data_IF_018272820995
#
_entry.id   IF_018272820995
#
_cell.length_a   1.000
_cell.length_b   1.000
_cell.length_c   1.000
_cell.angle_alpha   90.00
_cell.angle_beta   90.00
_cell.angle_gamma   90.00
#
_symmetry.space_group_name_H-M   'P 1'
#
loop_
_entity.id
_entity.type
_entity.pdbx_description
1 polymer ?
#
# COMPACT_ATOMS: atom_id res chain seq x y z
N UNK A 1 -94.56 -48.93 1.31
CA UNK A 1 -94.38 -47.54 1.49
C UNK A 1 -93.72 -46.88 2.71
N UNK A 2 -92.52 -46.63 2.21
CA UNK A 2 -91.30 -46.20 2.78
C UNK A 2 -91.17 -44.86 3.09
N UNK A 3 -91.37 -43.87 3.65
CA UNK A 3 -91.33 -42.60 3.51
C UNK A 3 -89.46 -42.01 4.19
N UNK A 4 -89.21 -41.35 3.48
CA UNK A 4 -87.32 -41.11 3.49
C UNK A 4 -87.55 -39.99 4.23
N UNK A 5 -87.07 -39.72 5.24
CA UNK A 5 -87.23 -38.69 6.48
C UNK A 5 -85.37 -37.74 5.87
N UNK A 6 -85.30 -36.58 5.26
CA UNK A 6 -84.28 -36.42 5.18
C UNK A 6 -83.70 -35.39 6.53
N UNK A 7 -82.40 -36.20 7.33
CA UNK A 7 -82.26 -34.75 8.41
C UNK A 7 -81.26 -33.27 7.40
N UNK A 8 -81.91 -32.53 7.93
CA UNK A 8 -81.28 -31.04 7.87
C UNK A 8 -79.84 -31.21 8.32
N UNK A 9 -79.24 -30.44 6.80
CA UNK A 9 -77.54 -30.26 7.22
C UNK A 9 -77.64 -29.13 7.77
N UNK A 10 -76.54 -29.15 8.91
CA UNK A 10 -75.79 -28.12 9.86
C UNK A 10 -75.40 -26.67 8.78
N UNK A 11 -75.96 -25.38 8.63
CA UNK A 11 -75.33 -24.14 8.02
C UNK A 11 -73.85 -24.13 8.90
N UNK A 12 -72.68 -24.28 7.64
CA UNK A 12 -71.41 -23.93 8.40
C UNK A 12 -71.79 -22.26 8.48
N UNK A 13 -71.08 -22.30 9.94
CA UNK A 13 -70.94 -20.55 10.75
C UNK A 13 -69.41 -20.17 10.05
N UNK A 14 -69.51 -19.07 8.88
CA UNK A 14 -68.60 -18.43 8.36
C UNK A 14 -67.85 -17.90 9.46
N UNK A 15 -67.31 -17.98 10.45
CA UNK A 15 -65.96 -17.38 11.12
C UNK A 15 -64.88 -16.59 10.68
N UNK A 16 -65.25 -15.21 9.75
CA UNK A 16 -64.52 -14.29 9.41
C UNK A 16 -63.56 -13.99 10.51
N UNK A 17 -62.52 -14.47 10.46
CA UNK A 17 -61.27 -14.36 11.59
C UNK A 17 -60.37 -13.41 10.70
N UNK A 18 -60.51 -11.68 10.86
CA UNK A 18 -59.66 -10.86 10.54
C UNK A 18 -58.71 -10.65 11.09
N UNK A 19 -57.49 -11.40 11.17
CA UNK A 19 -56.27 -10.41 11.73
C UNK A 19 -56.35 -9.18 11.91
N UNK A 20 -56.26 -8.62 12.84
CA UNK A 20 -56.66 -7.40 13.13
C UNK A 20 -55.37 -7.36 13.41
N UNK A 21 -54.53 -6.28 12.37
CA UNK A 21 -53.34 -5.71 12.22
C UNK A 21 -53.44 -4.55 13.29
N UNK A 22 -52.65 -4.84 14.26
CA UNK A 22 -52.41 -3.96 15.69
C UNK A 22 -50.67 -3.08 14.82
N UNK A 23 -50.97 -2.13 14.39
CA UNK A 23 -49.83 -1.30 13.98
C UNK A 23 -49.43 -0.55 15.19
N UNK A 24 -48.45 -1.26 15.86
CA UNK A 24 -48.11 -0.32 17.30
C UNK A 24 -47.08 0.66 16.86
N UNK A 25 -47.48 1.86 17.57
CA UNK A 25 -47.17 2.52 17.44
C UNK A 25 -45.57 2.84 18.20
N UNK A 26 -45.45 2.12 18.69
CA UNK A 26 -43.98 1.38 19.57
C UNK A 26 -43.56 1.01 18.74
N UNK A 27 -43.45 0.37 17.95
CA UNK A 27 -42.99 -0.73 17.01
C UNK A 27 -42.64 0.18 15.92
N UNK A 28 -43.10 1.41 15.33
CA UNK A 28 -42.58 2.18 14.27
C UNK A 28 -41.72 3.03 15.02
N UNK A 29 -42.14 3.88 16.09
CA UNK A 29 -41.02 4.51 16.98
C UNK A 29 -39.59 4.08 17.15
N UNK A 30 -39.57 2.63 17.60
CA UNK A 30 -38.45 1.87 17.85
C UNK A 30 -37.90 1.53 16.44
N UNK A 31 -38.51 1.21 15.68
CA UNK A 31 -37.40 1.27 13.87
C UNK A 31 -37.04 2.20 13.97
N UNK A 32 -37.84 3.59 13.92
CA UNK A 32 -37.16 5.20 13.44
C UNK A 32 -35.92 5.21 14.65
N UNK A 33 -35.79 5.19 15.29
CA UNK A 33 -34.83 4.90 16.31
C UNK A 33 -33.68 3.97 16.16
N UNK A 34 -34.12 2.78 15.56
CA UNK A 34 -32.78 2.31 15.24
C UNK A 34 -32.29 2.28 13.67
N UNK A 35 -32.90 2.92 12.96
CA UNK A 35 -32.68 3.49 11.88
C UNK A 35 -31.60 4.92 11.91
N UNK A 36 -31.88 5.92 12.97
CA UNK A 36 -31.13 6.60 13.29
C UNK A 36 -30.32 6.71 13.68
N UNK A 37 -30.03 5.53 15.08
CA UNK A 37 -28.63 5.04 15.36
C UNK A 37 -28.09 4.46 14.38
N UNK A 38 -28.13 3.76 13.53
CA UNK A 38 -27.43 2.91 12.64
C UNK A 38 -27.13 4.44 11.64
N UNK A 39 -27.81 5.08 11.29
CA UNK A 39 -27.03 6.28 10.64
C UNK A 39 -26.00 7.27 11.00
N UNK A 40 -26.45 7.40 12.32
CA UNK A 40 -25.33 8.21 12.83
C UNK A 40 -24.00 7.00 13.74
N UNK A 41 -24.10 6.04 13.56
CA UNK A 41 -22.90 4.83 13.44
C UNK A 41 -22.06 5.12 12.12
N UNK A 42 -23.19 4.98 11.26
CA UNK A 42 -22.44 4.80 9.78
C UNK A 42 -22.12 6.38 9.27
N UNK A 43 -22.51 7.84 9.56
CA UNK A 43 -21.99 8.96 9.32
C UNK A 43 -21.12 9.29 10.64
N UNK A 44 -20.90 8.64 11.32
CA UNK A 44 -19.90 8.88 12.65
C UNK A 44 -18.52 8.20 12.03
N UNK A 45 -19.10 6.53 11.43
CA UNK A 45 -17.67 6.09 10.92
C UNK A 45 -16.96 6.22 10.06
N UNK A 46 -18.30 7.24 9.01
CA UNK A 46 -17.44 8.26 7.64
C UNK A 46 -16.95 9.53 7.95
N UNK A 47 -17.66 9.98 8.89
CA UNK A 47 -17.21 11.42 9.42
C UNK A 47 -15.17 11.18 10.43
N UNK A 48 -15.24 9.92 11.14
CA UNK A 48 -14.17 9.60 12.20
C UNK A 48 -12.58 8.84 10.83
N UNK A 49 -13.15 8.08 9.72
CA UNK A 49 -12.85 8.12 8.95
C UNK A 49 -11.96 8.47 7.97
N UNK A 50 -12.68 9.66 7.75
CA UNK A 50 -12.72 11.32 6.64
C UNK A 50 -11.80 12.32 7.67
N UNK A 51 -11.82 12.13 9.10
CA UNK A 51 -10.99 12.85 9.89
C UNK A 51 -9.47 12.67 10.36
N UNK A 52 -9.57 11.00 10.21
CA UNK A 52 -8.53 10.17 10.04
C UNK A 52 -7.13 10.60 9.09
N UNK A 53 -7.96 10.37 8.00
CA UNK A 53 -7.30 10.76 6.53
C UNK A 53 -7.17 12.01 6.02
N UNK A 54 -7.45 12.91 7.23
CA UNK A 54 -7.55 14.55 7.11
C UNK A 54 -5.39 14.99 7.16
N UNK A 55 -4.87 15.00 6.07
CA UNK A 55 -3.54 15.41 5.58
C UNK A 55 -2.72 13.72 5.72
N UNK A 56 -3.11 12.78 5.77
CA UNK A 56 -2.38 12.04 5.39
C UNK A 56 -2.59 10.81 3.98
N UNK A 57 -1.50 9.88 4.03
CA UNK A 57 -1.69 9.09 2.76
C UNK A 57 -2.49 7.95 2.96
N UNK A 58 -3.39 7.30 2.05
CA UNK A 58 -4.20 6.05 2.25
C UNK A 58 -3.12 4.76 2.24
N UNK A 59 -3.26 4.44 3.51
CA UNK A 59 -2.72 3.10 3.92
C UNK A 59 -2.96 1.85 3.20
N UNK A 60 -4.30 1.53 2.47
CA UNK A 60 -4.39 0.68 1.76
C UNK A 60 -4.07 0.83 0.17
N UNK A 61 -4.21 1.80 -0.61
CA UNK A 61 -3.29 2.26 -1.63
C UNK A 61 -1.89 2.19 -1.70
N UNK A 62 -1.21 2.70 -0.49
CA UNK A 62 0.31 2.53 -0.48
C UNK A 62 0.26 1.11 -0.40
N UNK A 63 -0.69 0.35 0.57
CA UNK A 63 0.08 -1.19 0.47
C UNK A 63 0.11 -1.55 -1.02
N UNK A 64 -0.76 -1.46 -1.91
CA UNK A 64 -0.83 -2.04 -3.21
C UNK A 64 -0.03 -0.99 -4.39
N UNK A 65 0.26 0.04 -3.99
CA UNK A 65 1.61 0.64 -4.54
C UNK A 65 2.82 0.77 -4.28
N UNK A 66 3.36 -0.05 -3.31
CA UNK A 66 4.92 -0.47 -3.21
C UNK A 66 5.25 -1.02 -4.86
N UNK A 67 6.38 -1.00 -4.68
CA UNK A 67 7.11 -1.43 -6.10
C UNK A 67 7.91 -3.03 -5.16
N UNK A 68 8.23 -3.07 -4.03
CA UNK A 68 8.48 -4.27 -3.57
C UNK A 68 8.76 -3.99 -1.75
N UNK A 69 8.18 -5.04 -1.12
CA UNK A 69 7.75 -5.50 0.32
C UNK A 69 8.78 -6.02 0.77
N UNK A 70 9.65 -5.85 1.57
CA UNK A 70 10.32 -6.51 3.31
C UNK A 70 10.18 -6.48 4.25
N UNK A 71 10.33 -7.70 5.14
CA UNK A 71 10.07 -7.90 6.29
C UNK A 71 8.56 -8.48 6.54
N UNK A 72 8.10 -9.25 7.75
CA UNK A 72 7.05 -10.00 7.85
C UNK A 72 5.71 -8.82 7.85
N UNK A 73 4.84 -9.31 7.74
CA UNK A 73 3.23 -8.90 7.57
C UNK A 73 2.85 -8.69 9.15
N UNK A 74 3.61 -8.64 10.18
CA UNK A 74 3.16 -9.10 11.51
C UNK A 74 3.75 -8.07 12.32
N UNK A 75 5.72 -7.85 11.83
CA UNK A 75 6.68 -6.97 12.18
C UNK A 75 5.56 -5.42 12.75
N UNK A 76 5.86 -5.10 14.23
CA UNK A 76 5.05 -4.50 14.62
C UNK A 76 5.47 -2.63 14.67
N UNK A 77 6.03 -2.41 13.52
CA UNK A 77 6.51 -1.33 12.44
C UNK A 77 6.86 -1.63 11.57
N UNK A 78 5.12 -0.87 10.58
CA UNK A 78 5.60 -0.43 8.85
C UNK A 78 6.13 1.02 8.52
N UNK A 79 6.70 1.21 7.53
CA UNK A 79 7.07 2.38 6.72
C UNK A 79 6.93 2.06 5.51
N UNK A 80 5.97 3.59 4.55
CA UNK A 80 6.25 3.15 3.49
C UNK A 80 7.97 4.13 3.11
N UNK A 81 8.59 3.78 2.24
CA UNK A 81 9.60 4.32 2.01
C UNK A 81 10.06 4.95 0.06
N UNK A 82 9.86 5.88 -0.09
CA UNK A 82 9.97 6.85 -1.00
C UNK A 82 11.36 7.28 -1.84
N UNK A 83 11.25 6.97 -2.65
CA UNK A 83 12.70 6.44 -3.44
C UNK A 83 13.25 7.06 -4.49
N UNK A 84 13.70 7.30 -5.36
CA UNK A 84 14.11 7.60 -6.59
C UNK A 84 15.47 7.01 -7.03
N UNK A 85 16.15 5.97 -7.85
CA UNK A 85 17.31 5.50 -8.06
C UNK A 85 17.81 6.56 -8.87
N UNK A 86 17.46 7.30 -9.47
CA UNK A 86 18.68 8.83 -9.46
C UNK A 86 18.88 9.80 -8.63
N UNK A 87 18.05 9.46 -7.47
CA UNK A 87 18.21 10.52 -6.41
C UNK A 87 19.88 10.28 -5.47
N UNK A 88 20.09 11.76 -5.62
CA UNK A 88 21.70 11.48 -4.51
C UNK A 88 21.04 11.30 -3.28
N UNK A 89 20.46 12.07 -2.84
CA UNK A 89 20.01 11.97 -1.30
C UNK A 89 19.19 10.65 -0.97
N UNK A 90 18.83 9.88 -1.57
CA UNK A 90 18.68 8.28 -1.42
C UNK A 90 19.67 7.48 -1.40
N UNK A 91 20.98 7.64 -1.78
CA UNK A 91 21.74 6.91 -2.30
C UNK A 91 22.62 7.36 -0.84
N UNK A 92 22.61 8.23 -0.63
CA UNK A 92 23.30 8.91 0.89
C UNK A 92 22.26 8.59 1.99
N UNK A 93 21.05 7.95 2.10
CA UNK A 93 20.48 7.59 3.17
C UNK A 93 20.56 6.38 3.09
N UNK A 94 20.63 5.46 1.91
CA UNK A 94 20.81 4.11 1.70
C UNK A 94 22.47 3.83 2.49
N UNK A 95 23.04 4.24 1.71
CA UNK A 95 24.55 4.30 2.82
C UNK A 95 25.04 4.62 4.22
N UNK A 96 23.85 5.47 4.78
CA UNK A 96 23.94 5.51 6.10
C UNK A 96 22.87 4.98 6.93
N UNK A 97 22.56 4.65 6.25
CA UNK A 97 21.32 3.78 7.01
C UNK A 97 20.65 2.47 6.91
N UNK A 98 20.63 2.13 5.60
CA UNK A 98 20.52 1.20 4.29
C UNK A 98 20.72 -0.42 5.61
N UNK A 99 22.06 -0.36 6.08
CA UNK A 99 21.88 -2.07 7.02
C UNK A 99 21.29 -1.68 8.05
N UNK A 100 20.89 -1.17 8.94
CA UNK A 100 19.81 -1.02 10.15
C UNK A 100 18.81 -0.82 9.41
N UNK A 101 17.87 -0.30 8.46
CA UNK A 101 17.10 -1.31 7.47
C UNK A 101 17.05 -2.72 7.29
N UNK A 102 17.88 -3.40 6.99
CA UNK A 102 18.16 -4.66 6.81
C UNK A 102 18.25 -5.20 8.17
N UNK A 103 18.84 -5.17 9.14
CA UNK A 103 18.81 -5.88 10.34
C UNK A 103 17.28 -5.77 10.94
N UNK A 104 16.76 -4.83 11.02
CA UNK A 104 15.05 -4.55 11.40
C UNK A 104 14.58 -5.68 10.60
N UNK A 105 14.68 -5.41 9.29
CA UNK A 105 13.62 -6.55 9.04
C UNK A 105 14.22 -7.92 9.24
N UNK A 106 15.59 -7.96 9.00
CA UNK A 106 15.84 -9.12 9.24
C UNK A 106 15.31 -10.15 10.74
N UNK A 107 15.23 -9.20 11.68
CA UNK A 107 14.75 -9.20 12.93
C UNK A 107 13.40 -9.45 13.33
N UNK A 108 12.50 -9.39 12.55
CA UNK A 108 11.02 -9.16 11.97
C UNK A 108 10.47 -7.97 12.92
N UNK A 109 11.73 -6.86 13.11
CA UNK A 109 10.79 -5.68 13.92
C UNK A 109 10.37 -4.55 13.15
N UNK A 110 10.52 -4.79 11.45
CA UNK A 110 10.28 -3.80 10.64
C UNK A 110 9.83 -4.55 9.42
N UNK A 111 8.32 -4.03 8.94
CA UNK A 111 8.22 -4.13 7.55
C UNK A 111 8.29 -3.32 6.57
N UNK A 112 9.14 -2.78 5.23
CA UNK A 112 9.10 -1.91 4.32
C UNK A 112 8.45 -1.88 3.21
N UNK A 113 7.56 -0.78 3.22
CA UNK A 113 7.04 -1.07 1.68
C UNK A 113 8.03 -0.04 0.69
N UNK A 114 8.29 -0.35 0.04
CA UNK A 114 9.31 0.93 -0.99
C UNK A 114 8.73 0.89 -2.23
N UNK A 115 8.71 2.22 -2.10
CA UNK A 115 7.78 3.06 -3.95
C UNK A 115 9.00 3.66 -4.36
N UNK A 116 9.37 2.71 -5.34
CA UNK A 116 10.56 3.79 -6.47
C UNK A 116 9.81 4.76 -7.75
N UNK A 117 9.82 5.79 -6.95
CA UNK A 117 9.53 7.29 -8.00
C UNK A 117 9.92 7.27 -9.38
N UNK A 118 9.87 8.00 -10.18
CA UNK A 118 10.49 8.22 -11.32
C UNK A 118 10.31 9.49 -12.21
N UNK A 119 10.55 10.44 -11.37
CA UNK A 119 9.71 11.70 -11.49
C UNK A 119 11.78 12.24 -11.87
N UNK A 120 12.93 12.00 -11.64
CA UNK A 120 13.96 12.11 -11.78
C UNK A 120 14.32 11.96 -13.03
N UNK A 121 13.64 10.99 -14.03
CA UNK A 121 13.89 11.11 -15.48
C UNK A 121 14.71 11.87 -15.41
N UNK A 122 14.04 13.10 -15.79
CA UNK A 122 15.31 14.37 -16.88
C UNK A 122 16.15 14.77 -16.12
N UNK A 123 16.89 14.13 -15.27
CA UNK A 123 17.57 14.52 -14.62
C UNK A 123 19.18 13.36 -14.80
N UNK A 124 18.84 12.16 -15.91
CA UNK A 124 19.38 11.38 -16.37
C UNK A 124 19.98 11.29 -17.42
N UNK A 125 20.91 10.85 -18.02
CA UNK A 125 21.70 11.37 -19.55
C UNK A 125 20.88 10.97 -20.71
N UNK A 126 19.89 9.95 -20.49
CA UNK A 126 19.03 8.93 -21.31
C UNK A 126 18.08 9.56 -21.14
N UNK A 127 17.21 9.96 -20.31
CA UNK A 127 16.06 10.61 -19.87
C UNK A 127 14.90 10.16 -19.73
N UNK A 128 15.21 8.62 -19.09
CA UNK A 128 14.66 7.50 -18.55
C UNK A 128 15.51 6.57 -17.44
N UNK A 129 16.61 6.84 -16.93
CA UNK A 129 16.79 6.13 -15.79
C UNK A 129 15.96 5.56 -14.74
N UNK A 130 15.37 6.30 -14.18
CA UNK A 130 14.86 6.39 -13.20
C UNK A 130 13.12 5.45 -12.97
N UNK A 131 12.80 5.36 -14.14
CA UNK A 131 11.99 4.25 -14.94
C UNK A 131 12.37 2.95 -15.08
N UNK A 132 13.45 3.01 -15.97
CA UNK A 132 14.49 2.45 -16.20
C UNK A 132 15.17 0.86 -15.36
N UNK A 133 15.33 1.60 -14.12
CA UNK A 133 15.61 1.06 -12.77
C UNK A 133 14.48 0.84 -11.65
N UNK A 134 13.63 1.36 -11.87
CA UNK A 134 12.26 1.14 -11.40
C UNK A 134 11.45 -0.40 -11.96
N UNK A 135 11.80 -0.37 -13.11
CA UNK A 135 10.80 -1.67 -13.82
C UNK A 135 12.24 -2.59 -13.78
N UNK A 136 13.29 -2.41 -13.40
CA UNK A 136 14.28 -3.49 -12.86
C UNK A 136 13.93 -4.00 -11.43
N UNK A 137 13.56 -2.89 -10.58
CA UNK A 137 13.35 -3.95 -9.33
C UNK A 137 12.34 -4.07 -9.44
N UNK A 138 11.24 -3.64 -10.32
CA UNK A 138 10.09 -4.66 -10.21
C UNK A 138 10.31 -5.93 -11.20
N UNK A 139 11.10 -6.61 -11.67
CA UNK A 139 11.29 -7.53 -11.94
C UNK A 139 11.54 -8.53 -11.24
N UNK A 140 13.07 -8.12 -10.24
CA UNK A 140 13.11 -8.69 -9.14
C UNK A 140 12.25 -8.79 -8.04
N UNK A 141 11.37 -7.99 -7.66
CA UNK A 141 10.05 -8.01 -6.59
C UNK A 141 9.58 -9.03 -7.21
N UNK A 142 9.03 -9.19 -7.89
CA UNK A 142 8.12 -10.14 -8.64
C UNK A 142 8.54 -11.65 -8.78
N UNK A 143 9.83 -11.99 -8.46
CA UNK A 143 10.50 -12.81 -9.03
C UNK A 143 11.37 -13.62 -8.12
N UNK A 144 12.39 -12.86 -7.17
CA UNK A 144 13.16 -13.00 -6.68
C UNK A 144 13.02 -13.21 -4.56
N UNK A 145 13.89 -13.83 -4.05
CA UNK A 145 13.91 -13.62 -2.95
C UNK A 145 13.90 -12.44 -2.04
N UNK A 146 13.64 -12.46 -1.02
CA UNK A 146 13.23 -10.76 -0.06
C UNK A 146 15.40 -10.70 0.31
N UNK A 147 16.36 -11.12 0.07
CA UNK A 147 17.52 -11.00 0.13
C UNK A 147 17.81 -10.71 -1.03
N UNK A 148 17.88 -11.09 -1.99
CA UNK A 148 17.61 -10.84 -3.55
C UNK A 148 17.23 -9.39 -4.01
N UNK A 149 16.05 -9.07 -3.29
CA UNK A 149 15.49 -7.89 -3.66
C UNK A 149 16.34 -6.62 -2.70
N UNK A 150 16.44 -6.53 -1.45
CA UNK A 150 17.66 -6.20 -0.67
C UNK A 150 18.45 -5.71 -1.59
N UNK A 151 19.23 -6.79 -1.80
CA UNK A 151 20.75 -6.62 -2.18
C UNK A 151 20.91 -5.81 -3.89
N UNK A 152 19.68 -5.85 -4.47
CA UNK A 152 19.82 -5.38 -5.46
C UNK A 152 18.79 -4.12 -5.58
N UNK A 153 18.61 -3.66 -4.47
CA UNK A 153 18.24 -2.10 -4.05
C UNK A 153 19.53 -1.55 -3.62
N UNK A 154 20.03 -1.68 -2.79
CA UNK A 154 21.38 -1.55 -2.12
C UNK A 154 22.74 -1.08 -3.52
N UNK A 155 22.53 -2.79 -4.52
CA UNK A 155 23.13 -2.15 -5.53
C UNK A 155 22.77 -1.35 -6.69
N UNK A 156 21.94 -0.59 -6.75
CA UNK A 156 21.43 0.23 -7.38
C UNK A 156 21.83 1.94 -7.11
N UNK A 157 22.01 1.94 -6.07
CA UNK A 157 22.49 3.09 -5.31
C UNK A 157 23.59 2.79 -5.42
N UNK A 158 24.36 1.61 -4.96
CA UNK A 158 25.73 1.84 -4.88
C UNK A 158 26.27 2.14 -6.36
N UNK A 159 25.67 1.15 -7.33
CA UNK A 159 26.30 2.28 -8.87
C UNK A 159 25.44 3.56 -9.58
N UNK A 160 25.28 4.23 -8.52
CA UNK A 160 23.72 4.92 -8.83
C UNK A 160 24.81 6.31 -10.48
N UNK A 161 24.22 6.65 -11.16
CA UNK A 161 24.72 7.24 -12.16
C UNK A 161 24.90 8.98 -11.78
N UNK A 162 25.88 9.46 -12.38
CA UNK A 162 25.99 11.33 -11.80
C UNK A 162 24.67 11.30 -12.32
N UNK A 163 24.06 12.91 -12.12
CA UNK A 163 22.67 13.72 -12.39
C UNK A 163 23.53 14.43 -14.10
N UNK A 164 22.80 14.20 -15.74
CA UNK A 164 23.21 14.81 -16.54
C UNK A 164 24.19 13.68 -17.11
N UNK A 165 24.79 12.50 -16.31
CA UNK A 165 26.11 12.34 -16.87
C UNK A 165 25.23 10.70 -17.74
N UNK A 166 26.40 9.86 -17.84
CA UNK A 166 25.81 8.56 -18.92
C UNK A 166 25.46 7.83 -17.94
N UNK A 167 24.22 6.93 -18.26
CA UNK A 167 23.50 6.15 -17.09
C UNK A 167 23.35 4.79 -17.36
N UNK A 168 22.99 3.68 -16.44
CA UNK A 168 23.58 2.25 -17.14
C UNK A 168 21.75 2.03 -18.13
N UNK A 169 22.39 1.22 -19.19
CA UNK A 169 21.28 0.50 -20.02
C UNK A 169 20.02 -0.83 -19.34
N UNK A 170 19.63 -1.14 -20.19
CA UNK A 170 18.71 -2.45 -19.31
C UNK A 170 19.52 -3.64 -19.17
N UNK A 171 20.65 -3.67 -20.03
CA UNK A 171 22.04 -5.10 -20.14
C UNK A 171 22.62 -4.69 -19.07
N UNK A 172 23.22 -3.55 -18.62
CA UNK A 172 23.71 -3.06 -17.43
C UNK A 172 23.08 -3.72 -16.07
N UNK A 173 21.81 -3.34 -16.24
CA UNK A 173 20.84 -3.32 -14.76
C UNK A 173 20.77 -4.96 -14.98
N UNK A 174 20.40 -5.38 -16.27
CA UNK A 174 20.37 -6.99 -15.89
C UNK A 174 21.39 -7.25 -15.17
N UNK A 175 22.83 -7.01 -15.54
CA UNK A 175 24.10 -7.46 -14.97
C UNK A 175 23.77 -7.18 -13.57
N UNK A 176 23.81 -6.39 -13.15
CA UNK A 176 23.62 -5.59 -11.72
C UNK A 176 22.66 -7.02 -11.14
N UNK A 177 21.50 -7.40 -11.39
CA UNK A 177 20.43 -8.26 -10.86
C UNK A 177 21.61 -9.65 -10.48
N UNK A 178 22.15 -10.23 -12.09
CA UNK A 178 22.97 -11.15 -11.71
C UNK A 178 23.85 -10.96 -10.85
N UNK A 179 24.75 -10.11 -10.45
CA UNK A 179 25.59 -10.44 -9.59
C UNK A 179 25.17 -10.23 -8.03
N UNK A 180 23.79 -10.13 -7.51
CA UNK A 180 23.30 -10.09 -7.06
C UNK A 180 22.48 -11.79 -6.36
N UNK A 181 22.44 -12.50 -7.71
CA UNK A 181 21.96 -13.87 -7.32
C UNK A 181 21.02 -14.10 -8.37
N UNK A 182 20.20 -12.89 -8.92
CA UNK A 182 19.04 -13.07 -9.57
C UNK A 182 18.91 -14.24 -10.70
N UNK A 183 17.46 -14.95 -10.87
CA UNK A 183 17.50 -15.64 -11.98
C UNK A 183 17.17 -15.64 -13.32
N UNK A 184 17.74 -16.35 -14.38
CA UNK A 184 18.04 -15.80 -15.67
C UNK A 184 16.50 -15.08 -16.12
N UNK A 185 15.68 -15.83 -15.55
CA UNK A 185 14.45 -15.40 -16.12
C UNK A 185 14.06 -14.22 -15.65
N UNK A 186 14.28 -13.63 -14.39
CA UNK A 186 14.56 -11.77 -14.15
C UNK A 186 15.64 -10.95 -14.35
N UNK A 187 17.03 -11.59 -15.24
CA UNK A 187 17.74 -11.04 -16.23
C UNK A 187 17.55 -10.52 -17.48
N UNK A 188 16.42 -11.32 -17.84
CA UNK A 188 16.00 -11.36 -19.11
C UNK A 188 14.37 -10.47 -18.93
N UNK A 189 13.78 -10.52 -17.95
CA UNK A 189 12.33 -9.17 -17.93
C UNK A 189 13.37 -7.96 -17.74
N UNK A 190 14.78 -7.88 -16.99
CA UNK A 190 15.31 -6.56 -17.34
C UNK A 190 15.64 -5.86 -18.04
N UNK A 191 16.48 -7.05 -19.12
CA UNK A 191 17.00 -7.01 -20.06
C UNK A 191 16.02 -6.54 -21.35
N UNK A 192 14.85 -6.96 -21.11
CA UNK A 192 13.55 -6.78 -22.23
C UNK A 192 12.77 -5.26 -21.91
N UNK A 193 13.01 -5.11 -20.58
CA UNK A 193 12.46 -3.20 -20.23
C UNK A 193 11.01 -4.19 -20.07
N UNK A 194 10.49 -5.47 -19.35
CA UNK A 194 9.07 -5.60 -19.60
C UNK A 194 8.01 -5.29 -18.42
N UNK A 195 8.82 -4.34 -17.60
CA UNK A 195 8.28 -4.28 -16.25
C UNK A 195 8.39 -2.45 -15.96
N UNK A 196 8.79 -1.88 -17.21
CA UNK A 196 9.07 -0.23 -16.87
C UNK A 196 7.48 0.47 -16.89
N UNK A 197 6.53 0.17 -17.51
CA UNK A 197 5.10 0.76 -17.65
C UNK A 197 4.38 0.12 -16.61
N UNK A 198 4.82 -0.72 -16.01
CA UNK A 198 4.05 -1.18 -14.95
C UNK A 198 4.95 -0.74 -13.51
N UNK A 199 5.84 -0.33 -13.63
CA UNK A 199 6.36 0.31 -12.51
C UNK A 199 6.37 1.74 -12.29
N UNK A 200 6.15 2.69 -14.03
CA UNK A 200 5.90 4.14 -13.97
C UNK A 200 4.54 4.19 -13.50
N UNK A 201 3.53 3.24 -13.76
CA UNK A 201 2.18 2.96 -13.33
C UNK A 201 2.39 2.51 -11.42
N UNK A 202 3.08 2.47 -10.65
CA UNK A 202 3.00 2.21 -10.21
C UNK A 202 3.81 3.22 -8.76
N UNK A 203 4.24 3.80 -9.77
CA UNK A 203 5.39 5.02 -9.46
C UNK A 203 4.38 6.53 -9.13
N UNK A 204 3.64 6.42 -10.17
CA UNK A 204 2.61 7.46 -10.17
C UNK A 204 1.85 7.68 -9.00
N UNK A 205 0.74 6.34 -9.30
CA UNK A 205 0.35 6.48 -7.80
C UNK A 205 0.54 6.23 -6.75
N UNK A 206 1.88 5.97 -6.30
CA UNK A 206 2.98 6.23 -5.02
C UNK A 206 3.09 7.58 -5.00
N UNK A 207 3.17 8.51 -5.85
CA UNK A 207 4.01 9.64 -5.89
C UNK A 207 2.24 10.62 -5.63
N UNK A 208 1.15 10.39 -5.92
CA UNK A 208 -0.07 10.83 -5.81
C UNK A 208 -0.09 10.76 -3.98
N UNK A 209 0.08 9.21 -3.60
CA UNK A 209 -0.02 9.31 -2.06
C UNK A 209 0.65 10.28 -1.17
N UNK A 210 2.06 10.24 -1.52
CA UNK A 210 3.20 11.01 -0.75
C UNK A 210 2.50 12.57 -1.48
N UNK A 211 1.99 13.33 -2.16
CA UNK A 211 1.90 14.51 -2.37
C UNK A 211 0.46 14.86 -1.02
N UNK A 212 -0.20 13.72 -1.14
CA UNK A 212 -1.20 14.01 -0.02
C UNK A 212 -0.96 14.09 1.35
N UNK A 213 0.39 12.94 1.56
CA UNK A 213 1.07 12.97 3.41
C UNK A 213 1.68 14.42 2.94
N UNK A 214 2.43 14.84 2.21
CA UNK A 214 3.58 15.99 1.89
C UNK A 214 2.62 17.34 2.08
N UNK A 215 1.40 17.73 1.86
CA UNK A 215 0.76 18.97 1.63
C UNK A 215 0.88 19.43 -0.17
N UNK A 216 0.90 18.45 -0.81
CA UNK A 216 1.13 18.75 -2.70
C UNK A 216 2.58 19.06 -2.65
N UNK A 217 3.27 18.42 -2.09
CA UNK A 217 5.04 18.82 -2.16
C UNK A 217 5.32 17.26 -2.47
N UNK A 218 5.96 16.87 -2.87
CA UNK A 218 6.94 15.59 -3.52
C UNK A 218 8.24 15.71 -3.37
N UNK A 219 8.74 14.64 -3.11
CA UNK A 219 10.60 14.77 -2.48
C UNK A 219 10.72 13.79 -2.02
N UNK A 220 12.14 12.96 -2.66
CA UNK A 220 13.00 11.36 -1.92
C UNK A 220 14.47 12.15 -1.28
N UNK A 221 14.82 11.23 -0.51
CA UNK A 221 13.90 10.60 -0.02
C UNK A 221 13.08 10.62 1.01
N UNK A 222 11.45 9.82 0.78
CA UNK A 222 10.90 10.67 1.97
C UNK A 222 10.28 9.21 3.16
N UNK A 223 9.43 9.39 3.87
CA UNK A 223 9.39 8.05 5.08
C UNK A 223 7.85 8.60 5.70
N UNK A 224 6.98 7.54 5.57
CA UNK A 224 5.90 8.05 5.90
C UNK A 224 5.60 6.48 7.18
N UNK A 225 4.81 6.85 8.18
CA UNK A 225 4.47 5.51 9.07
C UNK A 225 3.19 5.64 9.51
N UNK A 226 2.07 5.14 8.97
CA UNK A 226 0.65 5.31 9.51
C UNK A 226 0.43 6.71 8.40
N UNK A 227 0.93 6.83 7.14
CA UNK A 227 0.23 7.55 6.36
C UNK A 227 0.79 9.16 6.67
N UNK A 228 1.79 9.32 7.48
CA UNK A 228 2.37 10.47 8.36
C UNK A 228 3.78 10.72 8.01
N UNK A 229 4.25 11.71 7.50
CA UNK A 229 5.84 12.02 7.39
C UNK A 229 6.59 11.61 8.60
N UNK A 230 7.08 10.83 8.03
CA UNK A 230 8.71 11.01 9.47
C UNK A 230 9.99 11.50 9.04
N UNK A 231 10.25 12.57 9.42
CA UNK A 231 11.84 13.33 9.01
C UNK A 231 12.77 12.38 9.25
N UNK A 232 13.62 11.92 8.28
CA UNK A 232 15.11 11.43 7.72
C UNK A 232 15.90 12.23 8.45
N UNK A 233 16.73 11.96 9.46
CA UNK A 233 17.87 12.87 10.19
C UNK A 233 19.24 11.86 9.93
N UNK A 234 19.87 12.50 9.45
CA UNK A 234 21.33 12.20 8.98
C UNK A 234 21.90 11.23 10.64
N UNK A 235 22.47 9.76 9.31
CA UNK A 235 22.76 8.67 10.30
C UNK A 235 21.59 7.72 10.48
N UNK A 236 21.13 7.04 11.67
CA UNK A 236 20.92 6.02 12.03
C UNK A 236 19.45 6.23 12.72
N UNK A 237 19.51 7.50 12.90
CA UNK A 237 18.49 8.17 14.38
C UNK A 237 17.19 7.85 14.16
N UNK A 238 17.00 8.08 12.80
CA UNK A 238 15.23 8.01 12.51
C UNK A 238 14.51 7.05 12.55
N UNK A 239 15.90 6.20 12.23
CA UNK A 239 15.01 4.55 12.22
C UNK A 239 14.92 4.05 13.59
N UNK A 240 16.22 4.27 14.29
CA UNK A 240 16.07 4.10 15.23
C UNK A 240 14.64 4.79 16.68
N UNK A 241 14.22 5.95 16.05
CA UNK A 241 13.37 6.37 16.84
C UNK A 241 12.05 5.36 16.44
N UNK A 242 11.78 5.36 15.14
CA UNK A 242 10.53 4.36 14.64
C UNK A 242 10.72 2.91 15.39
N UNK A 243 11.78 2.22 15.83
CA UNK A 243 11.67 0.73 16.20
C UNK A 243 11.98 1.40 18.17
N UNK A 244 11.46 2.36 18.20
CA UNK A 244 11.13 2.77 20.09
C UNK A 244 12.59 2.98 20.58
N UNK A 245 13.51 3.26 19.83
CA UNK A 245 14.70 3.56 20.82
C UNK A 245 14.69 4.94 21.04
N UNK A 246 15.30 5.02 22.11
CA UNK A 246 15.04 6.50 23.21
C UNK A 246 16.31 7.28 22.53
N UNK A 247 16.13 8.30 21.60
CA UNK A 247 17.26 9.00 21.88
C UNK A 247 17.69 9.93 23.13
N UNK A 248 18.59 9.10 23.64
CA UNK A 248 19.10 10.07 24.74
C UNK A 248 19.95 11.06 24.45
#
# INVERSE_FOLDING_TARGET
>A
LSSNKKRPVPKATNSKYQPRAQSSTTTYVLAAVAVVIIAAVVIGGIVWNSQRNKGGADSAVLSNSATFVVGEATAPHTIDMFEDFQCPACASVEEQSGQTVVDAVNSGQLQVRFHMLTFLNKQSGSGDYSSRAAGAMKCVADAESQDVQLAFHSKLFAVQPEEGGDDHDNQALAGFAKDVGASETTQQCIADGSAIDAAESIADESQTQLSKALDGQVGTPSVLQDGKNVPITNGTGWIESILGGSTN
#
